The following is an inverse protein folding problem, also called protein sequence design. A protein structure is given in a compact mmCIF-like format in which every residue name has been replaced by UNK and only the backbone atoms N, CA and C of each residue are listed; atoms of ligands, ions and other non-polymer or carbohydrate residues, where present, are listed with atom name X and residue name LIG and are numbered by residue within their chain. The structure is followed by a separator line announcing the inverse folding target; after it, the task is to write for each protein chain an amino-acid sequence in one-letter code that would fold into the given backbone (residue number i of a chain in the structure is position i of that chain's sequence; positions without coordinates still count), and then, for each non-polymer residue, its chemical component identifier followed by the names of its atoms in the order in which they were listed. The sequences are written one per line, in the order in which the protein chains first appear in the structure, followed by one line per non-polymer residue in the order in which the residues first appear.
data_IF_850909304703
#
_entry.id   IF_850909304703
#
_cell.length_a   1.000
_cell.length_b   1.000
_cell.length_c   1.000
_cell.angle_alpha   90.00
_cell.angle_beta   90.00
_cell.angle_gamma   90.00
#
_symmetry.space_group_name_H-M   'P 1'
#
loop_
_entity.id
_entity.type
_entity.pdbx_description
1 polymer ?
#
# COMPACT_ATOMS: atom_id res chain seq x y z
N UNK A 1 3.40 8.88 -2.96
CA UNK A 1 3.34 7.40 -3.75
C UNK A 1 2.04 6.60 -3.55
N UNK A 2 1.71 6.23 -5.15
CA UNK A 2 0.27 5.85 -5.34
C UNK A 2 0.16 4.11 -6.44
N UNK A 3 0.10 3.23 -5.68
CA UNK A 3 0.17 1.90 -6.87
C UNK A 3 -1.27 1.09 -6.42
N UNK A 4 -1.19 0.44 -7.46
CA UNK A 4 -2.06 -0.36 -7.66
C UNK A 4 -2.07 -1.85 -7.70
N UNK A 5 -3.36 -2.91 -7.15
CA UNK A 5 -3.13 -3.74 -7.75
C UNK A 5 -4.97 -4.21 -7.75
N UNK A 6 -4.78 -5.49 -9.13
CA UNK A 6 -6.21 -5.45 -9.85
C UNK A 6 -6.18 -7.64 -9.74
N UNK A 7 -7.56 -7.98 -9.19
CA UNK A 7 -8.33 -9.17 -9.14
C UNK A 7 -9.55 -9.00 -10.00
N UNK A 8 -9.88 -9.90 -11.11
CA UNK A 8 -11.28 -10.26 -11.21
C UNK A 8 -11.76 -9.18 -11.46
N UNK A 9 -11.40 -8.14 -11.88
CA UNK A 9 -12.19 -6.59 -12.15
C UNK A 9 -12.13 -6.07 -10.52
N UNK A 10 -11.29 -6.20 -9.36
CA UNK A 10 -11.67 -5.36 -8.38
C UNK A 10 -10.02 -4.66 -8.19
N UNK A 11 -9.81 -4.34 -7.54
CA UNK A 11 -8.87 -3.13 -7.11
C UNK A 11 -8.54 -2.54 -6.01
N UNK A 12 -7.05 -3.10 -5.39
CA UNK A 12 -6.79 -2.07 -4.43
C UNK A 12 -5.78 -1.33 -4.62
N UNK A 13 -5.93 0.27 -3.82
CA UNK A 13 -4.75 1.01 -4.22
C UNK A 13 -4.31 1.26 -2.98
N UNK A 14 -2.55 1.38 -2.76
CA UNK A 14 -2.06 1.89 -2.19
C UNK A 14 -1.65 3.62 -2.15
N UNK A 15 -1.44 4.18 -0.78
CA UNK A 15 -0.80 5.36 -0.99
C UNK A 15 0.37 5.29 -0.06
N UNK A 16 1.21 5.63 -0.41
CA UNK A 16 1.90 6.02 0.88
C UNK A 16 2.40 8.05 0.99
N UNK A 17 2.22 8.47 2.38
CA UNK A 17 1.99 9.83 2.60
C UNK A 17 3.44 10.14 3.28
N UNK A 18 4.16 10.74 3.07
CA UNK A 18 5.46 11.22 4.13
C UNK A 18 4.51 12.69 4.50
N UNK A 19 4.62 12.39 6.15
CA UNK A 19 4.29 13.72 6.95
C UNK A 19 5.21 14.54 6.93
N UNK A 20 4.92 15.88 7.40
CA UNK A 20 5.73 16.65 7.09
C UNK A 20 7.16 17.02 8.30
N UNK A 21 6.74 16.20 9.67
CA UNK A 21 7.36 15.66 11.05
C UNK A 21 8.17 14.99 11.04
N UNK A 22 9.34 15.18 9.71
CA UNK A 22 10.82 14.12 10.13
C UNK A 22 10.22 12.74 9.29
N UNK A 23 10.63 12.14 9.40
CA UNK A 23 10.62 10.66 9.06
C UNK A 23 9.44 9.17 9.08
N UNK A 24 8.00 10.34 9.30
CA UNK A 24 7.02 9.67 9.52
C UNK A 24 6.06 9.28 8.43
N UNK A 25 5.24 8.25 8.46
CA UNK A 25 4.66 7.55 7.14
C UNK A 25 3.61 7.34 7.43
N UNK A 26 2.38 7.58 6.75
CA UNK A 26 1.27 6.86 6.60
C UNK A 26 0.62 5.85 5.40
N UNK A 27 0.83 4.82 5.84
CA UNK A 27 0.48 3.45 4.74
C UNK A 27 -1.23 3.84 4.68
N UNK A 28 -1.85 4.30 3.47
CA UNK A 28 -3.44 4.12 3.25
C UNK A 28 -3.73 2.81 2.28
N UNK A 29 -4.40 2.66 2.68
CA UNK A 29 -5.01 0.67 1.47
C UNK A 29 -6.59 1.17 1.56
N UNK A 30 -7.15 1.36 0.32
CA UNK A 30 -8.15 1.11 0.02
C UNK A 30 -8.40 -0.26 -0.96
N UNK A 31 -9.18 -0.94 0.02
CA UNK A 31 -9.79 -2.34 -0.45
C UNK A 31 -10.58 -2.48 -1.83
N UNK A 32 -11.04 -3.39 -2.23
CA UNK A 32 -12.32 -3.75 -2.93
C UNK A 32 -13.33 -3.21 -3.23
N UNK A 33 -13.79 -2.79 -1.70
CA UNK A 33 -15.08 -2.65 -1.22
C UNK A 33 -15.34 -1.10 -0.92
N UNK A 34 -14.15 -0.47 -1.19
CA UNK A 34 -14.27 0.92 -1.00
C UNK A 34 -13.63 1.63 0.87
N UNK A 35 -13.74 0.50 1.49
CA UNK A 35 -13.37 0.48 2.90
C UNK A 35 -11.78 0.86 2.95
N UNK A 36 -11.43 2.18 3.57
CA UNK A 36 -9.57 2.36 3.58
C UNK A 36 -9.13 1.68 5.29
N UNK A 37 -8.03 1.74 5.19
CA UNK A 37 -7.45 1.29 6.13
C UNK A 37 -6.18 2.08 6.24
N UNK A 38 -5.98 2.35 7.29
CA UNK A 38 -4.49 3.65 7.37
C UNK A 38 -3.21 3.03 8.59
N UNK A 39 -2.30 2.67 8.48
CA UNK A 39 -0.95 2.55 9.38
C UNK A 39 -0.24 3.05 9.16
N UNK A 40 0.23 3.76 10.49
CA UNK A 40 1.26 4.59 10.67
C UNK A 40 2.81 3.92 11.33
N UNK A 41 3.65 4.58 10.15
CA UNK A 41 4.91 4.14 10.52
C UNK A 41 5.83 5.46 10.96
N UNK A 42 6.95 5.18 12.30
CA UNK A 42 7.60 6.01 12.35
C UNK A 42 9.26 6.09 12.01
N UNK A 43 9.33 5.27 10.54
CA UNK A 43 10.63 4.75 9.76
C UNK A 43 10.44 4.53 9.04
N UNK A 44 11.45 4.26 7.44
CA UNK A 44 11.02 4.02 6.78
C UNK A 44 11.13 2.65 6.67
N UNK A 45 12.48 1.70 7.31
CA UNK A 45 12.28 0.32 7.31
C UNK A 45 10.79 -0.62 7.99
N UNK A 46 10.50 0.15 8.64
CA UNK A 46 9.31 -0.58 9.14
C UNK A 46 8.47 -0.40 7.76
N UNK A 47 7.98 0.70 7.24
CA UNK A 47 7.41 1.35 5.98
C UNK A 47 7.43 -0.18 5.06
N UNK A 48 9.39 -0.16 4.26
CA UNK A 48 9.15 -1.39 3.60
C UNK A 48 9.15 -2.06 3.57
N UNK A 49 9.27 -2.84 5.05
CA UNK A 49 8.95 -4.14 5.40
C UNK A 49 7.84 -4.30 5.63
N UNK A 50 6.86 -3.49 5.88
CA UNK A 50 5.25 -3.87 5.80
C UNK A 50 4.34 -3.84 4.43
N UNK A 51 5.39 -3.36 3.58
CA UNK A 51 4.96 -2.97 2.33
C UNK A 51 4.98 -4.50 1.51
N UNK A 52 6.44 -4.92 1.63
CA UNK A 52 7.05 -5.87 1.08
C UNK A 52 5.80 -7.28 1.94
N UNK A 53 5.88 -7.08 2.75
CA UNK A 53 5.06 -8.31 3.72
C UNK A 53 3.46 -8.24 2.72
N UNK A 54 2.97 -6.76 2.47
CA UNK A 54 1.27 -6.88 1.84
C UNK A 54 1.30 -7.33 0.63
N UNK A 55 2.65 -7.15 -0.25
CA UNK A 55 2.69 -7.86 -1.72
C UNK A 55 2.79 -9.30 -1.69
N UNK A 56 3.85 -9.97 -0.89
CA UNK A 56 3.58 -11.08 -1.01
C UNK A 56 2.50 -11.55 -0.53
N UNK A 57 1.82 -11.21 0.73
CA UNK A 57 0.33 -11.93 0.60
C UNK A 57 -0.56 -11.81 -0.25
N UNK A 58 -0.79 -10.53 -1.12
CA UNK A 58 -1.52 -10.04 -2.67
C UNK A 58 -1.29 -10.79 -3.15
N UNK A 59 -0.15 -11.07 -3.60
CA UNK A 59 0.23 -12.07 -4.54
C UNK A 59 -0.28 -13.85 -4.30
N UNK A 60 0.04 -13.83 -2.83
CA UNK A 60 -0.67 -15.37 -2.75
C UNK A 60 -1.79 -15.49 -3.07
N UNK A 61 -2.63 -14.08 -2.67
CA UNK A 61 -4.02 -13.89 -3.07
C UNK A 61 -4.63 -14.21 -4.40
N UNK A 62 -3.83 -14.39 -4.98
CA UNK A 62 -3.89 -14.04 -6.79
C UNK A 62 -4.14 -12.32 -6.82
N UNK A 63 -3.72 -11.65 -6.44
CA UNK A 63 -3.58 -10.29 -7.01
C UNK A 63 -2.43 -10.12 -8.16
N UNK A 64 -2.68 -9.46 -9.19
CA UNK A 64 -1.71 -8.86 -9.92
C UNK A 64 -1.31 -7.41 -10.06
N UNK A 65 -0.41 -6.90 -9.75
CA UNK A 65 0.46 -5.99 -9.65
C UNK A 65 1.91 -5.86 -8.74
N UNK A 66 2.36 -4.72 -8.39
CA UNK A 66 1.82 -3.26 -8.58
C UNK A 66 1.59 -2.55 -10.31
N UNK A 67 0.80 -2.08 -10.23
CA UNK A 67 0.68 -1.08 -11.20
C UNK A 67 0.52 0.49 -10.79
N UNK A 68 1.04 1.31 -11.93
CA UNK A 68 0.96 2.65 -11.30
C UNK A 68 1.96 3.50 -10.29
N UNK A 69 3.20 2.38 -10.24
CA UNK A 69 3.84 3.20 -9.53
C UNK A 69 4.62 4.40 -8.99
N UNK A 70 3.99 5.56 -9.09
CA UNK A 70 4.37 7.34 -9.61
C UNK A 70 4.88 7.59 -7.66
N UNK A 71 5.91 8.22 -8.58
CA UNK A 71 6.53 8.73 -7.21
C UNK A 71 6.36 11.05 -7.48
#
# INVERSE_FOLDING_TARGET
MIWFYAKQGHHLRCEIRHLTDGDQFDLVITDADGSERVEHFSDSASLTRRTLQLEAEWFHQGWDGPFGREY
#
